data_IF_022723656079
#
_entry.id   IF_022723656079
#
_cell.length_a   1.000
_cell.length_b   1.000
_cell.length_c   1.000
_cell.angle_alpha   90.00
_cell.angle_beta   90.00
_cell.angle_gamma   90.00
#
_symmetry.space_group_name_H-M   'P 1'
#
loop_
_entity.id
_entity.type
_entity.pdbx_description
1 polymer ?
#
# COMPACT_ATOMS: atom_id res chain seq x y z
N UNK A 1 33.38 101.85 -13.91
CA UNK A 1 33.07 100.14 -14.81
C UNK A 1 32.95 99.11 -13.66
N UNK A 2 31.90 98.24 -13.96
CA UNK A 2 31.25 97.62 -13.08
C UNK A 2 32.45 95.99 -12.49
N UNK A 3 32.65 95.98 -11.41
CA UNK A 3 32.70 94.33 -11.53
C UNK A 3 31.14 93.46 -10.72
N UNK A 4 31.29 92.27 -11.83
CA UNK A 4 30.13 91.73 -11.40
C UNK A 4 30.69 90.34 -10.52
N UNK A 5 29.78 90.35 -9.35
CA UNK A 5 30.31 89.27 -9.02
C UNK A 5 29.27 88.27 -9.21
N UNK A 6 29.74 86.95 -9.27
CA UNK A 6 29.05 86.23 -9.74
C UNK A 6 28.33 85.36 -8.59
N UNK A 7 27.16 85.54 -8.50
CA UNK A 7 26.60 84.71 -7.15
C UNK A 7 26.62 83.35 -7.35
N UNK A 8 27.62 82.14 -7.15
CA UNK A 8 27.25 80.84 -7.39
C UNK A 8 26.60 80.16 -6.33
N UNK A 9 24.99 79.78 -6.77
CA UNK A 9 24.03 78.98 -5.69
C UNK A 9 24.42 77.64 -6.49
N UNK A 10 24.90 77.07 -4.81
CA UNK A 10 25.34 75.41 -4.59
C UNK A 10 23.64 74.90 -4.11
N UNK A 11 22.74 74.59 -5.26
CA UNK A 11 22.34 73.93 -4.87
C UNK A 11 22.67 72.31 -4.46
N UNK A 12 22.16 71.90 -3.51
CA UNK A 12 22.28 70.57 -2.72
C UNK A 12 21.68 70.02 -3.52
N UNK A 13 21.79 68.94 -4.79
CA UNK A 13 21.05 67.76 -5.10
C UNK A 13 21.38 66.74 -4.10
N UNK A 14 20.57 66.29 -3.26
CA UNK A 14 20.19 65.51 -2.63
C UNK A 14 19.70 63.75 -2.95
N UNK A 15 20.83 63.44 -3.52
CA UNK A 15 20.62 61.94 -4.18
C UNK A 15 19.93 60.86 -3.28
N UNK A 16 18.86 61.51 -3.57
CA UNK A 16 17.70 60.50 -2.50
C UNK A 16 17.67 58.92 -3.21
N UNK A 17 18.87 58.23 -2.89
CA UNK A 17 18.79 56.56 -3.16
C UNK A 17 17.74 56.12 -3.43
N UNK A 18 17.49 55.93 -4.93
CA UNK A 18 16.35 55.17 -4.55
C UNK A 18 16.81 53.76 -4.97
N UNK A 19 16.12 53.67 -3.75
CA UNK A 19 16.42 51.51 -3.14
C UNK A 19 15.21 50.99 -4.61
N UNK A 20 15.64 50.85 -5.15
CA UNK A 20 14.86 49.69 -6.30
C UNK A 20 14.59 48.23 -5.77
N UNK A 21 13.40 48.47 -4.90
CA UNK A 21 12.59 47.12 -4.63
C UNK A 21 12.84 46.69 -5.76
N UNK A 22 14.04 45.75 -6.41
CA UNK A 22 13.76 44.93 -7.23
C UNK A 22 12.61 44.13 -6.17
N UNK A 23 11.87 43.58 -7.33
CA UNK A 23 10.41 42.84 -6.76
C UNK A 23 11.04 41.69 -6.37
N UNK A 24 10.07 41.29 -5.13
CA UNK A 24 9.90 40.35 -4.40
C UNK A 24 9.68 38.72 -5.52
N UNK A 25 10.28 38.53 -6.32
CA UNK A 25 10.60 37.36 -6.65
C UNK A 25 12.30 37.40 -6.89
N UNK A 26 12.18 36.38 -5.72
CA UNK A 26 13.47 36.10 -5.60
C UNK A 26 13.78 34.62 -7.11
N UNK A 27 13.99 35.39 -7.92
CA UNK A 27 14.96 34.53 -8.83
C UNK A 27 16.08 34.00 -8.38
N UNK A 28 15.99 32.89 -7.69
CA UNK A 28 17.47 32.23 -6.79
C UNK A 28 17.37 31.86 -8.16
N UNK A 29 18.12 31.59 -8.79
CA UNK A 29 18.79 31.21 -10.03
C UNK A 29 18.37 29.52 -9.73
N UNK A 30 17.58 28.92 -9.84
CA UNK A 30 17.74 27.62 -9.30
C UNK A 30 18.80 26.24 -10.23
N UNK A 31 19.66 25.92 -9.59
CA UNK A 31 20.20 24.92 -9.88
C UNK A 31 19.92 23.93 -11.19
N UNK A 32 20.89 24.33 -12.64
CA UNK A 32 20.59 23.31 -13.50
C UNK A 32 20.02 21.90 -13.15
N UNK A 33 20.47 21.18 -12.30
CA UNK A 33 19.50 20.39 -11.81
C UNK A 33 18.41 20.39 -10.98
N UNK A 34 17.91 21.34 -10.37
CA UNK A 34 16.93 21.76 -10.04
C UNK A 34 15.87 22.20 -10.57
N UNK A 35 16.03 22.77 -11.98
CA UNK A 35 15.23 22.95 -13.04
C UNK A 35 15.04 21.79 -13.77
N UNK A 36 15.86 20.75 -13.91
CA UNK A 36 15.90 19.42 -14.56
C UNK A 36 14.65 18.37 -14.07
N UNK A 37 14.86 18.37 -12.48
CA UNK A 37 13.91 17.75 -11.60
C UNK A 37 12.50 18.28 -11.90
N UNK A 38 12.46 19.68 -11.77
CA UNK A 38 10.96 20.56 -11.49
C UNK A 38 10.48 20.05 -12.96
N UNK A 39 10.93 20.28 -14.08
CA UNK A 39 10.28 19.97 -15.45
C UNK A 39 9.96 18.36 -16.28
N UNK A 40 10.76 17.37 -15.65
CA UNK A 40 11.21 16.29 -16.08
C UNK A 40 10.12 15.21 -14.86
N UNK A 41 10.30 15.61 -13.68
CA UNK A 41 9.66 14.81 -12.71
C UNK A 41 8.33 14.86 -12.61
N UNK A 42 7.61 15.90 -12.76
CA UNK A 42 5.80 16.17 -13.28
C UNK A 42 5.98 15.61 -14.42
N UNK A 43 6.46 15.50 -15.29
CA UNK A 43 6.05 14.50 -16.33
C UNK A 43 5.90 13.05 -16.37
N UNK A 44 6.62 12.66 -15.04
CA UNK A 44 6.28 11.12 -15.18
C UNK A 44 5.80 10.43 -14.17
N UNK A 45 4.46 11.16 -13.48
CA UNK A 45 3.56 11.30 -12.81
C UNK A 45 2.59 10.16 -13.52
N UNK A 46 2.07 10.73 -14.24
CA UNK A 46 1.18 10.21 -15.43
C UNK A 46 1.43 8.55 -15.63
N UNK A 47 2.52 8.41 -15.60
CA UNK A 47 3.78 6.82 -15.94
C UNK A 47 3.35 6.01 -14.57
N UNK A 48 3.95 6.81 -14.21
CA UNK A 48 4.39 5.84 -12.75
C UNK A 48 2.80 5.83 -11.99
N UNK A 49 1.51 6.51 -12.28
CA UNK A 49 -0.10 6.25 -11.97
C UNK A 49 -0.77 5.07 -12.80
N UNK A 50 0.12 5.32 -13.94
CA UNK A 50 -0.53 4.54 -15.05
C UNK A 50 0.34 2.88 -14.48
N UNK A 51 0.96 2.87 -14.45
CA UNK A 51 2.03 1.87 -14.17
C UNK A 51 1.06 0.71 -12.79
N UNK A 52 1.43 1.40 -12.01
CA UNK A 52 0.22 1.38 -10.76
C UNK A 52 -0.88 1.09 -10.54
N UNK A 53 -1.76 1.35 -11.83
CA UNK A 53 -2.93 1.60 -12.10
C UNK A 53 -3.47 -0.50 -12.58
N UNK A 54 -2.64 -0.61 -13.87
CA UNK A 54 -2.28 -1.68 -14.27
C UNK A 54 -1.61 -2.85 -13.04
N UNK A 55 -0.39 -2.32 -12.00
CA UNK A 55 -0.29 -3.90 -11.35
C UNK A 55 -0.84 -3.73 -10.36
N UNK A 56 -2.08 -2.71 -10.09
CA UNK A 56 -2.97 -3.41 -9.49
C UNK A 56 -4.33 -4.06 -10.27
N UNK A 57 -4.44 -3.24 -10.73
CA UNK A 57 -5.43 -4.37 -11.66
C UNK A 57 -4.91 -5.97 -11.51
N UNK A 58 -3.87 -6.32 -11.98
CA UNK A 58 -3.66 -7.41 -12.54
C UNK A 58 -3.13 -8.12 -11.48
N UNK A 59 -2.79 -7.38 -10.33
CA UNK A 59 -2.75 -8.46 -8.89
C UNK A 59 -4.16 -8.71 -7.82
N UNK A 60 -5.27 -7.98 -8.30
CA UNK A 60 -6.38 -7.98 -8.07
C UNK A 60 -6.86 -9.01 -9.10
N UNK A 61 -6.94 -9.41 -10.31
CA UNK A 61 -7.30 -10.24 -10.67
C UNK A 61 -6.35 -11.73 -10.47
N UNK A 62 -5.18 -11.49 -10.17
CA UNK A 62 -4.23 -12.42 -9.47
C UNK A 62 -5.20 -13.46 -7.98
N UNK A 63 -5.38 -12.50 -7.45
CA UNK A 63 -5.93 -12.46 -5.91
C UNK A 63 -7.15 -13.24 -6.21
N UNK A 64 -7.98 -13.08 -7.30
CA UNK A 64 -9.55 -13.38 -7.14
C UNK A 64 -9.13 -15.08 -8.07
N UNK A 65 -8.13 -15.14 -8.47
CA UNK A 65 -7.92 -16.46 -9.17
C UNK A 65 -7.25 -17.57 -8.16
N UNK A 66 -6.47 -16.64 -7.29
CA UNK A 66 -6.08 -17.61 -6.03
C UNK A 66 -7.59 -17.87 -5.12
N UNK A 67 -7.86 -16.97 -4.79
CA UNK A 67 -9.15 -17.39 -4.22
C UNK A 67 -10.42 -18.51 -4.75
N UNK A 68 -10.76 -18.28 -5.76
CA UNK A 68 -11.19 -19.42 -6.34
C UNK A 68 -10.80 -21.09 -6.10
N UNK A 69 -9.35 -20.89 -6.47
CA UNK A 69 -8.35 -21.81 -6.28
C UNK A 69 -8.46 -22.53 -5.20
N UNK A 70 -8.23 -21.70 -4.03
CA UNK A 70 -8.09 -22.16 -2.85
C UNK A 70 -9.55 -22.51 -2.44
N UNK A 71 -10.71 -22.35 -2.46
CA UNK A 71 -11.74 -22.59 -2.45
C UNK A 71 -11.97 -23.88 -3.05
N UNK A 72 -11.32 -24.06 -4.44
CA UNK A 72 -11.72 -25.72 -4.87
C UNK A 72 -11.04 -26.73 -4.33
N UNK A 73 -9.83 -26.08 -3.58
CA UNK A 73 -8.84 -26.98 -3.18
C UNK A 73 -9.50 -26.93 -1.86
N UNK A 74 -9.78 -26.81 -0.89
CA UNK A 74 -10.92 -26.87 0.47
C UNK A 74 -11.73 -27.58 -0.10
N UNK A 75 -12.33 -27.38 -0.81
CA UNK A 75 -13.89 -28.12 -0.60
C UNK A 75 -13.08 -29.85 -1.65
N UNK A 76 -12.26 -29.92 -2.32
CA UNK A 76 -11.66 -31.16 -2.46
C UNK A 76 -11.06 -32.01 -1.58
N UNK A 77 -10.56 -31.21 -0.15
CA UNK A 77 -10.08 -31.73 0.82
C UNK A 77 -11.29 -32.21 1.87
N UNK A 78 -12.25 -31.15 2.05
CA UNK A 78 -13.81 -31.60 2.11
C UNK A 78 -14.25 -33.01 2.29
N UNK A 79 -13.97 -33.17 0.68
CA UNK A 79 -14.69 -34.47 0.30
C UNK A 79 -14.01 -35.76 0.54
N UNK A 80 -12.73 -35.85 0.71
CA UNK A 80 -11.83 -36.67 1.07
C UNK A 80 -12.17 -37.19 2.44
N UNK A 81 -12.18 -36.02 3.42
CA UNK A 81 -12.28 -36.30 4.64
C UNK A 81 -13.63 -36.69 5.10
N UNK A 82 -14.70 -36.23 4.59
CA UNK A 82 -16.17 -36.58 4.35
C UNK A 82 -15.78 -38.26 4.17
N UNK A 83 -15.43 -38.61 3.26
CA UNK A 83 -15.43 -39.81 2.54
C UNK A 83 -14.63 -41.22 3.65
N UNK A 84 -13.37 -40.72 4.37
CA UNK A 84 -12.86 -41.27 5.69
C UNK A 84 -13.27 -41.30 6.31
N UNK A 85 -13.94 -40.26 6.98
CA UNK A 85 -15.23 -40.35 8.11
C UNK A 85 -16.33 -41.65 7.70
N UNK A 86 -16.93 -41.59 6.48
CA UNK A 86 -18.14 -42.36 6.17
C UNK A 86 -17.40 -43.91 5.90
N UNK A 87 -16.48 -44.07 5.49
CA UNK A 87 -15.22 -45.59 5.39
C UNK A 87 -14.86 -45.82 6.86
N UNK A 88 -14.96 -44.99 8.24
CA UNK A 88 -14.78 -44.69 9.55
C UNK A 88 -16.06 -45.42 10.30
N UNK A 89 -17.02 -45.17 9.65
CA UNK A 89 -18.62 -44.86 10.11
C UNK A 89 -19.13 -46.50 9.79
N UNK A 90 -18.82 -46.64 8.75
CA UNK A 90 -19.59 -47.92 8.26
C UNK A 90 -18.42 -49.56 8.50
N UNK A 91 -17.28 -49.25 8.91
CA UNK A 91 -16.39 -49.77 9.30
C UNK A 91 -16.68 -50.17 10.77
N UNK A 92 -17.35 -49.31 11.90
CA UNK A 92 -17.40 -49.53 13.25
C UNK A 92 -18.90 -50.25 13.34
N UNK A 93 -19.85 -49.73 12.02
CA UNK A 93 -21.13 -50.24 12.24
C UNK A 93 -21.35 -51.69 11.56
N UNK A 94 -20.29 -51.94 10.72
CA UNK A 94 -19.59 -53.51 10.94
C UNK A 94 -19.17 -54.29 11.76
N UNK A 95 -18.34 -53.80 12.65
CA UNK A 95 -17.84 -54.56 13.81
C UNK A 95 -19.09 -54.24 15.21
N UNK A 96 -19.93 -53.78 14.54
CA UNK A 96 -21.14 -53.44 15.65
C UNK A 96 -22.04 -54.33 15.49
N UNK A 97 -22.12 -54.85 14.16
CA UNK A 97 -22.79 -56.32 14.02
C UNK A 97 -22.37 -57.46 14.10
N UNK A 98 -20.89 -57.75 14.47
CA UNK A 98 -20.33 -58.20 14.94
C UNK A 98 -19.77 -58.94 16.44
N UNK A 99 -20.75 -58.28 17.24
CA UNK A 99 -20.63 -58.39 18.62
C UNK A 99 -22.27 -59.34 18.74
N UNK A 100 -21.79 -60.84 18.90
CA UNK A 100 -22.78 -61.77 19.35
C UNK A 100 -23.18 -61.06 20.68
N UNK A 101 -24.73 -61.16 21.03
CA UNK A 101 -25.57 -60.70 22.14
C UNK A 101 -25.24 -61.77 23.33
N UNK A 102 -23.96 -61.55 23.88
CA UNK A 102 -23.43 -62.40 24.87
C UNK A 102 -23.51 -61.90 25.90
N UNK A 103 -24.86 -61.29 26.77
CA UNK A 103 -24.80 -60.77 27.96
C UNK A 103 -23.64 -61.17 29.02
N UNK A 104 -22.44 -60.67 29.24
CA UNK A 104 -21.86 -60.53 30.48
C UNK A 104 -22.36 -59.30 31.42
N UNK A 105 -22.92 -58.85 32.28
CA UNK A 105 -23.16 -58.51 33.51
C UNK A 105 -22.06 -58.50 33.33
N UNK A 106 -21.57 -56.39 34.27
CA UNK A 106 -20.94 -56.29 35.60
C UNK A 106 -18.88 -55.64 35.83
N UNK A 107 -18.59 -54.81 35.84
CA UNK A 107 -18.27 -53.16 36.57
C UNK A 107 -17.39 -52.51 36.19
N UNK A 108 -17.87 -51.57 36.15
CA UNK A 108 -16.92 -50.34 36.88
C UNK A 108 -15.51 -49.41 36.75
N UNK A 109 -15.50 -48.66 35.79
CA UNK A 109 -14.74 -47.41 36.24
C UNK A 109 -13.33 -47.39 36.76
N UNK A 110 -12.78 -47.01 36.04
CA UNK A 110 -11.10 -46.81 36.22
C UNK A 110 -10.30 -45.61 35.43
N UNK A 111 -10.70 -45.09 34.71
CA UNK A 111 -9.72 -43.56 34.20
C UNK A 111 -10.46 -42.32 33.99
N UNK A 112 -10.51 -41.95 35.10
CA UNK A 112 -10.82 -40.25 34.98
C UNK A 112 -9.20 -39.89 34.86
N UNK A 113 -8.74 -39.30 34.25
CA UNK A 113 -7.66 -38.49 33.46
C UNK A 113 -7.60 -37.29 34.41
N UNK A 114 -6.52 -36.28 34.94
CA UNK A 114 -6.74 -34.73 35.45
C UNK A 114 -5.87 -34.30 34.33
#
# INVERSE_FOLDING_TARGET
MSRLSSLSSRTLASTARRYSTHDASSAKTKSPHAQWYADVVPAMIPVAILGSAVYLSLRLAQNHLAHEKYLDEARARVRELEAEVDALREARLRKHDHTPSTSSLSPRRWFSWG
#
